data_IF_918992315750
#
_entry.id   IF_918992315750
#
_cell.length_a   1.000
_cell.length_b   1.000
_cell.length_c   1.000
_cell.angle_alpha   90.00
_cell.angle_beta   90.00
_cell.angle_gamma   90.00
#
_symmetry.space_group_name_H-M   'P 1'
#
loop_
_entity.id
_entity.type
_entity.pdbx_description
1 polymer ?
#
# COMPACT_ATOMS: atom_id res chain seq x y z
N UNK A 1 6.28 -23.73 -25.63
CA UNK A 1 5.04 -24.25 -24.84
C UNK A 1 5.60 -23.24 -23.85
N UNK A 2 5.79 -22.12 -22.82
CA UNK A 2 6.17 -21.75 -21.65
C UNK A 2 5.06 -23.15 -20.72
N UNK A 3 6.07 -23.48 -19.69
CA UNK A 3 5.60 -24.34 -18.53
C UNK A 3 4.87 -23.26 -17.74
N UNK A 4 3.55 -23.79 -17.15
CA UNK A 4 2.60 -23.32 -16.42
C UNK A 4 3.22 -23.17 -15.29
N UNK A 5 3.99 -23.55 -14.61
CA UNK A 5 4.72 -23.45 -13.21
C UNK A 5 5.54 -21.70 -13.76
N UNK A 6 5.90 -21.38 -14.54
CA UNK A 6 6.70 -20.23 -14.73
C UNK A 6 6.10 -18.85 -14.79
N UNK A 7 5.01 -18.65 -14.03
CA UNK A 7 4.25 -17.52 -14.07
C UNK A 7 3.20 -17.29 -12.82
N UNK A 8 3.47 -18.73 -12.01
CA UNK A 8 2.60 -18.64 -10.54
C UNK A 8 3.00 -16.88 -9.54
N UNK A 9 2.10 -16.34 -8.98
CA UNK A 9 2.59 -14.83 -8.20
C UNK A 9 1.75 -15.77 -7.15
N UNK A 10 3.00 -15.27 -6.03
CA UNK A 10 2.21 -15.46 -4.67
C UNK A 10 1.27 -13.87 -4.21
N UNK A 11 0.61 -13.62 -3.47
CA UNK A 11 -0.26 -12.38 -2.92
C UNK A 11 0.24 -12.34 -1.63
N UNK A 12 1.10 -11.80 -0.89
CA UNK A 12 1.04 -11.35 0.69
C UNK A 12 -0.21 -10.56 1.36
N UNK A 13 -0.40 -10.50 2.30
CA UNK A 13 -1.61 -9.86 2.88
C UNK A 13 -2.99 -10.09 1.74
N UNK A 14 -3.81 -11.05 1.02
CA UNK A 14 -4.10 -11.05 0.28
C UNK A 14 -5.80 -10.90 0.66
N UNK A 15 -5.74 -11.23 2.35
CA UNK A 15 -7.15 -10.62 2.75
C UNK A 15 -6.84 -8.60 3.18
N UNK A 16 -5.91 -7.95 2.66
CA UNK A 16 -5.83 -6.80 3.16
C UNK A 16 -6.23 -5.65 1.99
N UNK A 17 -6.17 -4.38 2.02
CA UNK A 17 -6.78 -3.52 0.80
C UNK A 17 -6.07 -3.68 -0.20
N UNK A 18 -4.62 -3.72 0.05
CA UNK A 18 -3.90 -3.65 -1.78
C UNK A 18 -3.94 -5.49 -2.51
N UNK A 19 -3.62 -6.22 -1.34
CA UNK A 19 -2.94 -7.52 -1.39
C UNK A 19 -4.42 -8.47 -2.20
N UNK A 20 -6.04 -7.97 -1.51
CA UNK A 20 -7.36 -8.20 -2.20
C UNK A 20 -7.58 -8.03 -3.57
N UNK A 21 -7.05 -6.48 -3.81
CA UNK A 21 -6.57 -6.45 -5.20
C UNK A 21 -5.73 -6.33 -6.27
N UNK A 22 -4.70 -6.61 -5.14
CA UNK A 22 -3.41 -7.13 -7.01
C UNK A 22 -3.77 -8.88 -6.65
N UNK A 23 -4.34 -9.23 -6.51
CA UNK A 23 -5.03 -10.97 -6.35
C UNK A 23 -5.98 -11.25 -7.42
N UNK A 24 -6.96 -10.08 -7.02
CA UNK A 24 -8.07 -10.01 -8.42
C UNK A 24 -7.53 -9.65 -9.69
N UNK A 25 -6.90 -8.34 -9.65
CA UNK A 25 -6.58 -8.05 -10.95
C UNK A 25 -5.16 -9.02 -11.76
N UNK A 26 -4.54 -9.73 -11.12
CA UNK A 26 -3.53 -10.74 -11.65
C UNK A 26 -4.33 -11.76 -12.11
N UNK A 27 -5.69 -12.56 -11.14
CA UNK A 27 -6.48 -13.55 -11.89
C UNK A 27 -7.72 -12.99 -13.06
N UNK A 28 -7.61 -11.54 -13.27
CA UNK A 28 -8.50 -11.28 -14.18
C UNK A 28 -7.54 -10.87 -15.56
N UNK A 29 -5.92 -11.09 -15.10
CA UNK A 29 -5.70 -11.14 -16.62
C UNK A 29 -5.20 -12.43 -16.78
N UNK A 30 -5.59 -13.69 -16.09
CA UNK A 30 -5.15 -14.90 -16.49
C UNK A 30 -3.97 -15.71 -15.82
N UNK A 31 -3.56 -14.72 -15.02
CA UNK A 31 -2.14 -15.31 -14.39
C UNK A 31 -2.49 -16.01 -12.87
N UNK A 32 -1.71 -17.56 -12.64
CA UNK A 32 -2.00 -17.97 -11.90
C UNK A 32 -1.51 -17.14 -10.56
N UNK A 33 -2.68 -17.04 -9.35
CA UNK A 33 -2.08 -16.62 -8.31
C UNK A 33 -2.34 -17.60 -7.07
N UNK A 34 -1.55 -17.07 -6.15
CA UNK A 34 -1.48 -17.80 -4.63
C UNK A 34 -1.56 -16.98 -3.77
N UNK A 35 -3.04 -16.86 -3.02
CA UNK A 35 -2.95 -16.09 -2.06
C UNK A 35 -2.48 -16.65 -0.18
N UNK A 36 -1.86 -15.49 -0.01
CA UNK A 36 -1.16 -16.15 1.42
C UNK A 36 -1.98 -14.99 2.40
N UNK A 37 -2.07 -15.53 3.79
CA UNK A 37 -2.56 -14.86 4.82
C UNK A 37 -2.59 -15.08 6.07
N UNK A 38 -3.11 -14.64 7.20
CA UNK A 38 -2.89 -15.43 8.74
C UNK A 38 -4.36 -16.08 8.53
N UNK A 39 -5.54 -15.81 7.51
CA UNK A 39 -6.51 -16.91 7.58
C UNK A 39 -7.15 -15.99 6.36
N UNK A 40 -8.22 -17.36 5.77
CA UNK A 40 -8.79 -16.80 4.17
C UNK A 40 -8.29 -16.32 3.45
N UNK A 41 -6.73 -17.68 2.90
CA UNK A 41 -6.62 -17.53 1.86
C UNK A 41 -5.76 -19.06 1.74
N UNK A 42 -4.98 -19.35 0.75
CA UNK A 42 -4.62 -20.49 0.13
C UNK A 42 -4.19 -20.91 0.95
N UNK A 43 -2.21 -20.32 1.50
CA UNK A 43 -2.00 -20.61 2.34
C UNK A 43 -1.95 -20.33 3.72
N UNK A 44 -1.47 -20.45 4.91
CA UNK A 44 -0.89 -20.03 5.44
C UNK A 44 0.14 -19.30 5.66
N UNK A 45 0.32 -17.67 6.08
CA UNK A 45 0.91 -16.83 5.80
C UNK A 45 1.33 -16.11 7.03
N UNK A 46 2.08 -15.64 8.22
CA UNK A 46 1.96 -14.88 9.10
C UNK A 46 3.56 -14.42 9.39
N UNK A 47 4.01 -13.42 9.62
CA UNK A 47 5.09 -12.78 9.46
C UNK A 47 6.17 -12.72 10.86
N UNK A 48 5.11 -13.02 11.90
CA UNK A 48 6.16 -13.55 13.14
C UNK A 48 6.18 -15.21 13.09
N UNK A 49 6.16 -15.69 11.72
CA UNK A 49 6.25 -17.46 11.94
C UNK A 49 7.07 -17.54 10.60
N UNK A 50 8.50 -17.34 11.03
CA UNK A 50 9.01 -17.73 10.13
C UNK A 50 8.89 -19.81 9.45
N UNK A 51 8.23 -20.57 10.24
CA UNK A 51 8.17 -21.49 9.43
C UNK A 51 7.59 -21.78 8.42
N UNK A 52 6.41 -20.66 7.78
CA UNK A 52 5.35 -20.83 7.05
C UNK A 52 6.09 -19.78 5.86
N UNK A 53 7.03 -19.34 5.63
CA UNK A 53 7.90 -18.77 4.91
C UNK A 53 7.79 -20.17 3.59
N UNK A 54 8.90 -20.70 3.79
CA UNK A 54 9.19 -21.74 2.59
C UNK A 54 7.52 -22.35 1.87
N UNK A 55 6.85 -22.62 2.83
CA UNK A 55 5.45 -23.60 2.19
C UNK A 55 4.68 -22.04 1.11
N UNK A 56 4.86 -21.12 1.98
CA UNK A 56 4.06 -19.99 0.70
C UNK A 56 4.88 -19.76 -0.45
N UNK A 57 5.97 -19.83 -0.89
CA UNK A 57 6.84 -19.22 -1.35
C UNK A 57 7.03 -20.56 -2.66
N UNK A 58 6.98 -21.79 -2.46
CA UNK A 58 7.16 -23.08 -3.29
C UNK A 58 6.25 -23.52 -3.92
N UNK A 59 6.85 -23.61 -5.08
CA UNK A 59 6.82 -23.57 -6.69
C UNK A 59 6.34 -21.96 -7.47
N UNK A 60 6.47 -20.82 -6.61
CA UNK A 60 6.18 -19.36 -6.73
C UNK A 60 7.29 -19.09 -7.96
N UNK A 61 7.08 -18.16 -8.86
CA UNK A 61 8.06 -17.48 -9.91
C UNK A 61 7.77 -15.59 -9.44
N UNK A 62 7.12 -15.24 -8.69
CA UNK A 62 6.70 -13.64 -8.84
C UNK A 62 6.49 -14.09 -7.24
N UNK A 63 6.66 -12.61 -6.75
CA UNK A 63 6.12 -12.78 -5.30
C UNK A 63 5.81 -10.62 -5.27
N UNK A 64 4.27 -10.84 -4.49
CA UNK A 64 3.73 -9.02 -4.17
C UNK A 64 4.11 -9.23 -2.65
N UNK A 65 4.90 -8.08 -2.14
CA UNK A 65 5.27 -8.31 -0.50
C UNK A 65 4.52 -7.02 -0.24
N UNK A 66 3.74 -7.35 0.91
CA UNK A 66 3.44 -6.41 1.61
C UNK A 66 3.94 -6.54 2.89
N UNK A 67 4.67 -5.47 3.98
CA UNK A 67 5.03 -5.61 5.46
C UNK A 67 4.37 -5.67 6.21
N UNK A 68 4.40 -6.14 7.34
CA UNK A 68 3.54 -6.31 8.46
C UNK A 68 3.26 -5.34 9.19
N UNK A 69 1.75 -5.18 8.93
CA UNK A 69 0.77 -4.27 9.42
C UNK A 69 1.34 -3.33 11.21
N UNK A 70 1.46 -2.32 11.00
CA UNK A 70 1.91 -1.15 12.63
C UNK A 70 2.61 -2.14 13.27
N UNK A 71 4.32 -2.38 12.46
CA UNK A 71 5.20 -2.48 12.86
C UNK A 71 6.20 -2.10 12.36
N UNK A 72 7.52 -1.77 13.10
CA UNK A 72 8.76 -0.56 12.61
C UNK A 72 10.09 -1.44 12.56
N UNK A 73 10.13 -2.43 13.23
CA UNK A 73 11.14 -3.60 12.95
C UNK A 73 11.28 -4.65 12.30
N UNK A 74 10.96 -4.75 10.59
CA UNK A 74 10.35 -5.75 10.32
C UNK A 74 11.35 -6.50 8.96
N UNK A 75 12.53 -5.09 8.95
CA UNK A 75 13.72 -5.55 7.90
C UNK A 75 13.94 -6.83 7.57
N UNK A 76 14.53 -7.61 8.87
CA UNK A 76 14.91 -8.93 9.31
C UNK A 76 14.12 -10.08 8.80
N UNK A 77 12.85 -9.54 9.22
CA UNK A 77 12.12 -10.60 8.43
C UNK A 77 11.30 -10.89 7.29
N UNK A 78 11.57 -9.59 6.61
CA UNK A 78 11.52 -9.46 4.84
C UNK A 78 12.60 -9.85 4.66
N UNK A 79 13.82 -9.71 5.04
CA UNK A 79 15.09 -10.31 4.50
C UNK A 79 15.13 -11.66 4.36
N UNK A 80 15.25 -12.35 5.76
CA UNK A 80 14.83 -13.64 5.78
C UNK A 80 13.74 -14.16 4.55
N UNK A 81 12.88 -13.49 4.36
CA UNK A 81 11.75 -13.97 3.63
C UNK A 81 12.10 -14.04 2.16
N UNK A 82 12.96 -13.07 1.64
CA UNK A 82 13.70 -12.89 0.21
C UNK A 82 14.42 -14.04 0.24
N UNK A 83 15.59 -14.32 1.70
CA UNK A 83 16.47 -15.84 1.52
C UNK A 83 15.74 -16.80 0.73
N UNK A 84 14.56 -17.16 1.66
CA UNK A 84 13.54 -18.28 1.45
C UNK A 84 12.81 -18.35 -0.63
N UNK A 85 12.70 -17.09 -0.36
CA UNK A 85 11.97 -17.11 -2.33
C UNK A 85 13.10 -17.04 -3.13
N UNK A 86 13.94 -16.47 -2.96
CA UNK A 86 15.70 -16.71 -3.73
C UNK A 86 15.68 -18.35 -4.05
N UNK A 87 15.84 -19.11 -2.63
CA UNK A 87 16.19 -20.08 -2.76
C UNK A 87 14.82 -21.33 -3.42
N UNK A 88 13.60 -20.83 -3.31
CA UNK A 88 12.69 -21.51 -3.77
C UNK A 88 12.11 -21.13 -5.40
N UNK A 89 13.00 -20.30 -6.44
CA UNK A 89 13.53 -19.80 -7.76
C UNK A 89 12.47 -19.00 -7.86
N UNK A 90 12.21 -17.86 -7.01
CA UNK A 90 11.15 -16.85 -7.44
C UNK A 90 12.30 -16.02 -8.23
N UNK A 91 11.85 -15.48 -8.87
CA UNK A 91 12.46 -14.13 -9.66
C UNK A 91 12.25 -13.02 -10.00
N UNK A 92 10.89 -12.55 -9.24
CA UNK A 92 10.49 -11.19 -9.49
C UNK A 92 9.73 -11.00 -8.02
N UNK A 93 9.93 -10.01 -7.61
CA UNK A 93 9.43 -9.37 -5.93
C UNK A 93 8.64 -7.83 -6.53
N UNK A 94 7.28 -7.69 -5.84
CA UNK A 94 7.13 -5.87 -6.41
C UNK A 94 6.80 -5.81 -4.71
N UNK A 95 7.21 -4.55 -4.33
CA UNK A 95 6.98 -4.50 -3.02
C UNK A 95 6.16 -3.31 -2.90
N UNK A 96 5.54 -3.20 -1.78
CA UNK A 96 4.76 -1.96 -1.65
C UNK A 96 5.23 -1.20 -0.07
N UNK A 97 5.92 -0.21 -0.66
CA UNK A 97 6.66 0.77 0.19
C UNK A 97 5.67 1.79 0.14
N UNK A 98 6.21 3.21 0.80
CA UNK A 98 5.62 4.55 0.81
C UNK A 98 6.34 5.47 0.56
N UNK A 99 5.25 6.57 -0.10
CA UNK A 99 5.56 7.81 -0.78
C UNK A 99 7.04 8.36 -0.15
N UNK A 100 7.76 8.90 -0.63
CA UNK A 100 9.06 9.42 0.04
C UNK A 100 10.71 8.26 0.86
N UNK A 101 9.71 7.23 0.26
CA UNK A 101 10.97 6.35 1.54
C UNK A 101 12.17 6.52 0.71
N UNK A 102 12.71 6.78 -0.36
CA UNK A 102 13.68 6.85 -1.49
C UNK A 102 14.46 7.82 -0.47
N UNK A 103 14.01 9.01 0.18
CA UNK A 103 15.03 9.64 1.37
C UNK A 103 15.08 9.86 2.47
N UNK A 104 14.35 9.26 2.96
CA UNK A 104 13.95 7.87 4.23
C UNK A 104 15.63 7.71 4.80
N UNK A 105 16.04 7.65 6.52
CA UNK A 105 17.00 7.13 6.98
C UNK A 105 16.88 5.65 6.47
N UNK A 106 18.59 4.88 6.66
CA UNK A 106 18.55 3.53 6.81
C UNK A 106 18.14 2.78 7.96
N UNK A 107 17.74 3.41 9.00
CA UNK A 107 17.34 2.27 9.69
C UNK A 107 15.79 2.51 9.92
N UNK A 108 14.87 3.39 8.85
CA UNK A 108 13.66 2.95 8.73
C UNK A 108 13.37 1.71 7.90
N UNK A 109 12.78 0.65 8.40
CA UNK A 109 12.27 -0.79 8.06
C UNK A 109 11.57 -0.61 6.16
N UNK A 110 10.96 -0.18 6.42
CA UNK A 110 10.47 -0.13 4.61
C UNK A 110 11.65 0.28 3.78
N UNK A 111 12.65 1.45 4.03
CA UNK A 111 13.70 2.05 3.42
C UNK A 111 14.40 0.79 3.30
N UNK A 112 15.13 -0.24 4.26
CA UNK A 112 15.86 -1.14 4.51
C UNK A 112 15.53 -2.08 3.72
N UNK A 113 14.23 -2.19 3.49
CA UNK A 113 13.92 -3.16 2.76
C UNK A 113 13.89 -3.31 1.13
N UNK A 114 13.50 -1.66 0.67
CA UNK A 114 14.44 -1.18 -0.75
C UNK A 114 15.19 -1.55 -1.05
N UNK A 115 16.61 -1.25 -0.20
CA UNK A 115 18.13 -1.00 -0.12
C UNK A 115 18.25 -2.82 -0.30
N UNK A 116 17.65 -3.61 0.84
CA UNK A 116 18.17 -5.33 0.47
C UNK A 116 17.28 -5.69 -0.82
N UNK A 117 16.39 -5.85 -1.26
CA UNK A 117 15.96 -5.43 -2.68
C UNK A 117 16.87 -5.37 -4.04
N UNK A 118 17.50 -4.26 -3.75
CA UNK A 118 18.29 -2.90 -4.95
C UNK A 118 19.74 -4.15 -4.92
N UNK A 119 19.72 -4.38 -3.49
CA UNK A 119 21.20 -5.23 -3.44
C UNK A 119 21.19 -6.71 -3.83
N UNK A 120 19.75 -7.40 -3.79
CA UNK A 120 19.80 -8.65 -4.44
C UNK A 120 20.06 -9.02 -5.83
N UNK A 121 21.06 -10.06 -6.45
CA UNK A 121 21.35 -10.42 -7.64
C UNK A 121 20.67 -11.27 -8.25
N UNK A 122 19.84 -12.46 -7.29
CA UNK A 122 19.21 -13.67 -8.00
C UNK A 122 17.17 -12.88 -8.33
N UNK A 123 17.52 -11.80 -7.64
CA UNK A 123 16.05 -11.21 -7.34
C UNK A 123 16.05 -10.03 -8.59
N UNK A 124 15.00 -9.94 -9.43
CA UNK A 124 14.47 -8.35 -10.17
C UNK A 124 13.30 -8.30 -8.97
N UNK A 125 13.68 -6.52 -9.40
CA UNK A 125 11.80 -6.33 -8.37
C UNK A 125 11.83 -5.08 -8.86
N UNK A 126 10.19 -4.60 -8.54
CA UNK A 126 9.42 -3.02 -8.50
C UNK A 126 9.08 -2.66 -7.52
N UNK A 127 9.65 -1.72 -6.89
CA UNK A 127 8.85 -0.87 -5.88
C UNK A 127 7.98 0.10 -6.13
N UNK A 128 7.03 0.06 -5.43
CA UNK A 128 5.65 0.53 -5.14
C UNK A 128 5.72 1.97 -3.98
N UNK A 129 5.89 3.25 -4.32
CA UNK A 129 5.93 4.26 -2.85
C UNK A 129 4.37 4.81 -3.22
N UNK A 130 2.89 4.53 -2.97
CA UNK A 130 2.27 5.04 -3.19
C UNK A 130 1.81 6.64 -2.39
N UNK A 131 1.29 7.23 -2.61
CA UNK A 131 0.69 8.13 -1.93
C UNK A 131 -0.31 7.70 -0.76
N UNK A 132 -1.11 8.85 0.38
CA UNK A 132 -1.96 8.43 1.24
C UNK A 132 -3.43 7.34 0.33
N UNK A 133 -3.48 6.71 0.74
CA UNK A 133 -4.64 5.74 0.31
C UNK A 133 -6.45 6.50 0.40
N UNK A 134 -7.38 6.89 -0.93
CA UNK A 134 -8.45 7.24 -1.30
C UNK A 134 -9.03 6.08 0.14
N UNK A 135 -8.88 5.02 -0.17
CA UNK A 135 -9.62 3.82 0.82
C UNK A 135 -9.85 4.46 2.58
N UNK A 136 -8.50 4.90 3.22
CA UNK A 136 -8.34 5.31 4.68
C UNK A 136 -9.93 6.11 4.86
N UNK A 137 -10.26 6.96 3.87
CA UNK A 137 -11.40 7.48 4.17
C UNK A 137 -12.70 6.55 4.17
N UNK A 138 -13.02 5.45 3.73
CA UNK A 138 -13.96 4.20 3.60
C UNK A 138 -13.78 3.09 4.55
N UNK A 139 -12.78 3.17 4.57
CA UNK A 139 -12.66 1.72 5.25
C UNK A 139 -11.27 1.35 6.63
N UNK A 140 -10.98 2.23 6.77
CA UNK A 140 -9.85 3.29 8.15
C UNK A 140 -9.90 4.51 8.93
N UNK A 141 -8.98 4.54 8.73
CA UNK A 141 -9.00 5.91 9.96
C UNK A 141 -9.18 7.34 10.07
N UNK A 142 -9.18 7.16 8.90
CA UNK A 142 -9.89 8.07 8.32
C UNK A 142 -11.51 8.61 7.61
N UNK A 143 -12.21 7.45 8.10
CA UNK A 143 -13.58 7.09 7.62
C UNK A 143 -14.17 8.23 8.79
N UNK A 144 -14.98 8.96 8.32
CA UNK A 144 -15.98 9.87 8.86
C UNK A 144 -16.34 9.34 10.03
N UNK A 145 -15.90 9.90 12.03
CA UNK A 145 -17.01 9.48 12.89
C UNK A 145 -17.78 10.76 13.44
N UNK A 146 -19.21 10.32 13.46
CA UNK A 146 -19.80 11.81 13.66
C UNK A 146 -19.98 13.09 12.99
N UNK A 147 -19.92 12.80 11.75
CA UNK A 147 -19.86 13.39 10.85
C UNK A 147 -18.00 14.20 10.02
N UNK A 148 -16.92 13.51 11.31
CA UNK A 148 -15.79 14.36 10.79
C UNK A 148 -14.58 13.82 10.44
N UNK A 149 -14.44 13.94 9.97
CA UNK A 149 -12.54 13.57 9.62
C UNK A 149 -11.58 14.66 10.44
N UNK A 150 -11.07 13.75 10.99
CA UNK A 150 -10.21 14.52 12.83
C UNK A 150 -8.94 13.64 12.17
N UNK A 151 -7.61 14.93 11.78
CA UNK A 151 -6.65 14.12 11.48
C UNK A 151 -5.55 15.47 11.42
N UNK A 152 -4.16 15.64 11.84
CA UNK A 152 -3.96 16.75 12.45
C UNK A 152 -2.50 17.15 10.92
N UNK A 153 -3.92 17.78 9.79
CA UNK A 153 -2.47 17.73 8.53
C UNK A 153 -2.72 19.08 8.31
N UNK A 154 -3.17 20.08 9.08
CA UNK A 154 -3.67 21.53 8.71
C UNK A 154 -4.52 21.78 7.49
N UNK A 155 -3.85 22.66 6.59
CA UNK A 155 -4.35 22.75 5.71
C UNK A 155 -3.21 21.91 3.89
N UNK A 156 -2.50 21.55 4.40
CA UNK A 156 -1.50 20.43 3.77
C UNK A 156 -2.49 19.59 2.41
N UNK A 157 -2.01 19.96 1.53
CA UNK A 157 -2.47 19.10 0.20
C UNK A 157 -1.96 17.61 0.41
N UNK A 158 -2.59 16.21 -0.44
CA UNK A 158 -1.84 14.90 -0.55
C UNK A 158 -2.61 14.39 -1.85
N UNK A 159 -1.51 14.31 -2.86
CA UNK A 159 -2.17 13.52 -3.45
C UNK A 159 -2.86 12.18 -3.78
N UNK A 160 -4.13 11.60 -3.23
CA UNK A 160 -4.51 10.55 -2.79
C UNK A 160 -4.79 9.41 -3.57
N UNK A 161 -4.35 8.51 -3.85
CA UNK A 161 -4.40 7.53 -4.72
C UNK A 161 -5.64 6.61 -4.25
N UNK A 162 -5.74 5.86 -5.44
CA UNK A 162 -6.86 4.76 -5.19
C UNK A 162 -6.00 3.27 -4.93
N UNK A 163 -6.71 2.53 -4.15
CA UNK A 163 -5.72 1.41 -3.34
C UNK A 163 -6.15 0.49 -5.23
N UNK A 164 -7.43 0.49 -5.85
CA UNK A 164 -7.70 -0.10 -7.14
C UNK A 164 -6.78 0.50 -8.21
N UNK A 165 -5.66 1.49 -8.35
CA UNK A 165 -5.13 2.26 -9.02
C UNK A 165 -3.64 1.66 -8.67
N UNK A 166 -3.51 1.51 -7.36
CA UNK A 166 -2.17 0.41 -6.62
C UNK A 166 -1.83 -0.84 -6.95
N UNK A 167 -3.03 -1.50 -6.92
CA UNK A 167 -3.26 -2.88 -7.51
C UNK A 167 -2.99 -2.74 -9.18
N UNK A 168 -3.52 -2.38 -9.83
CA UNK A 168 -3.27 -2.01 -10.80
C UNK A 168 -2.06 -1.91 -11.55
N UNK A 169 -1.09 -0.96 -10.83
CA UNK A 169 0.46 -0.94 -11.47
C UNK A 169 1.14 -2.18 -10.30
N UNK A 170 0.77 -2.46 -9.65
CA UNK A 170 1.54 -3.74 -9.30
C UNK A 170 0.95 -5.34 -9.94
N UNK A 171 -0.11 -5.12 -10.31
CA UNK A 171 -0.21 -6.02 -11.35
C UNK A 171 0.47 -5.98 -12.67
N UNK A 172 0.57 -4.94 -13.13
CA UNK A 172 1.71 -4.37 -14.58
C UNK A 172 2.74 -4.89 -14.00
N UNK A 173 3.73 -4.83 -13.10
CA UNK A 173 5.00 -5.13 -12.59
C UNK A 173 5.16 -6.31 -12.42
N UNK A 174 4.03 -7.12 -11.76
CA UNK A 174 4.16 -8.94 -11.92
C UNK A 174 3.56 -9.33 -13.30
N UNK A 175 3.03 -8.97 -14.06
CA UNK A 175 2.88 -9.38 -15.31
C UNK A 175 3.78 -9.61 -16.42
N UNK A 176 4.35 -8.66 -16.49
CA UNK A 176 5.50 -7.82 -17.61
C UNK A 176 6.64 -7.28 -16.29
N UNK A 177 7.27 -8.62 -15.68
CA UNK A 177 9.05 -8.15 -14.98
C UNK A 177 10.18 -7.61 -15.57
N UNK A 178 10.07 -8.24 -16.75
CA UNK A 178 11.04 -7.39 -18.01
C UNK A 178 11.07 -6.19 -18.10
N UNK A 179 9.63 -5.79 -18.20
CA UNK A 179 9.16 -4.21 -18.34
C UNK A 179 9.31 -3.37 -16.95
N UNK A 180 9.62 -3.83 -16.20
CA UNK A 180 9.30 -2.70 -14.96
C UNK A 180 10.57 -3.56 -13.92
N UNK A 181 11.33 -4.55 -14.37
CA UNK A 181 12.52 -4.71 -13.26
C UNK A 181 13.47 -3.38 -12.99
N UNK A 182 13.74 -3.28 -11.83
CA UNK A 182 14.97 -2.16 -11.32
C UNK A 182 13.95 -1.09 -11.19
N UNK A 183 12.55 -1.09 -11.33
CA UNK A 183 11.60 0.56 -11.76
C UNK A 183 11.31 0.81 -10.24
N UNK A 184 10.98 1.93 -9.96
CA UNK A 184 10.53 2.42 -8.88
C UNK A 184 9.15 3.55 -9.04
N UNK A 185 8.13 3.19 -8.89
CA UNK A 185 7.05 4.07 -9.23
C UNK A 185 6.36 4.57 -7.80
N UNK A 186 5.96 5.90 -7.81
CA UNK A 186 5.19 6.68 -6.64
C UNK A 186 3.77 6.65 -7.03
N UNK A 187 2.60 5.60 -7.22
CA UNK A 187 1.35 5.97 -7.35
C UNK A 187 0.68 7.21 -6.79
N UNK A 188 0.09 8.00 -7.49
CA UNK A 188 -0.51 8.94 -7.08
C UNK A 188 -1.97 9.15 -7.56
N UNK A 189 -2.88 9.79 -6.58
CA UNK A 189 -3.93 10.14 -7.88
C UNK A 189 -3.74 11.79 -8.70
N UNK A 190 -4.42 12.19 -9.79
CA UNK A 190 -4.38 12.75 -10.44
C UNK A 190 -4.02 14.61 -10.04
N UNK A 191 -4.90 14.76 -8.73
CA UNK A 191 -4.92 15.57 -8.16
C UNK A 191 -4.58 15.80 -6.84
N UNK A 192 -4.33 17.22 -6.15
CA UNK A 192 -3.50 17.05 -4.65
C UNK A 192 -4.80 17.98 -4.27
N UNK A 193 -5.01 17.17 -2.92
CA UNK A 193 -6.41 17.61 -2.50
C UNK A 193 -5.98 17.86 -0.80
N UNK A 194 -6.71 19.17 0.05
CA UNK A 194 -6.45 19.33 0.92
C UNK A 194 -7.72 18.11 1.77
N UNK A 195 -7.60 18.05 2.90
CA UNK A 195 -8.62 17.12 3.25
C UNK A 195 -10.02 17.81 3.73
N UNK A 196 -9.82 19.14 3.88
CA UNK A 196 -11.08 19.75 3.84
C UNK A 196 -12.19 19.69 2.35
N UNK A 197 -11.05 19.93 1.32
CA UNK A 197 -11.65 19.10 -0.23
C UNK A 197 -12.01 18.15 -0.18
N UNK A 198 -11.18 16.93 0.45
CA UNK A 198 -12.13 15.00 0.31
C UNK A 198 -12.88 15.40 1.52
N UNK A 199 -13.53 16.14 2.52
CA UNK A 199 -14.59 16.25 3.19
C UNK A 199 -15.86 16.89 2.27
N UNK A 200 -15.31 17.56 1.74
CA UNK A 200 -16.50 17.99 0.13
C UNK A 200 -16.84 17.28 -0.70
N UNK A 201 -15.93 16.61 -1.26
CA UNK A 201 -16.26 15.07 -2.23
C UNK A 201 -17.10 14.45 -1.72
N UNK A 202 -16.82 13.79 -0.50
CA UNK A 202 -17.50 12.91 0.57
C UNK A 202 -19.24 13.27 0.90
N UNK A 203 -19.34 14.80 1.43
CA UNK A 203 -20.37 14.82 1.58
C UNK A 203 -21.18 14.93 0.31
N UNK A 204 -20.79 15.42 -1.00
CA UNK A 204 -21.64 15.64 -1.82
C UNK A 204 -22.06 13.48 -2.39
N UNK A 205 -21.07 13.06 -2.69
CA UNK A 205 -21.48 11.58 -2.42
C UNK A 205 -22.36 10.95 -1.80
N UNK A 206 -22.41 11.22 -0.10
CA UNK A 206 -23.20 10.39 0.68
C UNK A 206 -24.03 11.66 1.03
N UNK A 207 -24.32 12.71 0.48
CA UNK A 207 -25.45 13.38 0.66
C UNK A 207 -25.61 13.31 2.51
N UNK A 208 -24.80 13.64 3.16
CA UNK A 208 -24.41 13.95 4.74
C UNK A 208 -23.32 15.15 4.86
N UNK A 209 -23.18 15.89 5.59
CA UNK A 209 -22.74 17.09 6.23
C UNK A 209 -21.71 16.17 6.67
N UNK A 210 -20.01 16.42 5.53
CA UNK A 210 -18.86 15.86 6.31
C UNK A 210 -17.96 16.53 6.24
N UNK A 211 -17.68 17.46 7.72
CA UNK A 211 -16.17 17.89 7.80
C UNK A 211 -14.85 17.19 7.98
N UNK A 212 -14.14 18.42 8.08
CA UNK A 212 -12.50 18.14 8.41
C UNK A 212 -12.52 19.32 9.62
N UNK A 213 -11.84 18.58 10.40
CA UNK A 213 -10.98 18.79 11.92
C UNK A 213 -9.94 18.50 12.09
N UNK A 214 -9.59 20.22 11.83
CA UNK A 214 -7.52 19.85 12.13
C UNK A 214 -7.99 19.76 14.05
N UNK A 215 -6.67 18.99 14.49
CA UNK A 215 -6.52 18.80 15.80
C UNK A 215 -4.86 18.62 16.17
N UNK A 216 -4.63 19.26 17.47
CA UNK A 216 -3.08 19.25 18.00
C UNK A 216 -2.67 17.49 17.93
N UNK A 217 -1.37 17.32 17.08
CA UNK A 217 -0.94 16.11 16.75
C UNK A 217 -0.98 15.25 17.93
N UNK A 218 -0.06 15.74 19.36
CA UNK A 218 0.13 15.27 20.11
C UNK A 218 -1.07 14.32 20.98
N UNK A 219 -2.43 15.11 20.92
CA UNK A 219 -3.38 14.71 21.50
C UNK A 219 -4.30 13.50 20.29
N UNK A 220 -3.96 13.92 19.42
CA UNK A 220 -4.68 12.99 18.07
C UNK A 220 -3.80 11.61 17.84
N UNK A 221 -2.33 11.41 17.90
CA UNK A 221 -1.21 10.70 18.49
C UNK A 221 -1.70 9.93 19.51
N UNK A 222 -2.05 10.57 20.67
CA UNK A 222 -2.39 9.80 21.97
C UNK A 222 -3.59 8.95 22.05
N UNK A 223 -4.50 9.29 21.31
CA UNK A 223 -5.95 8.88 20.83
C UNK A 223 -6.14 7.78 20.58
N UNK A 224 -5.16 7.65 19.25
CA UNK A 224 -4.55 6.71 18.27
C UNK A 224 -3.61 5.61 19.14
N UNK A 225 -2.86 5.58 19.83
CA UNK A 225 -2.39 5.10 21.19
C UNK A 225 -3.28 3.94 22.18
N UNK A 226 -4.45 4.85 22.01
CA UNK A 226 -5.32 4.37 23.12
C UNK A 226 -6.31 3.84 22.78
N UNK A 227 -6.60 3.75 21.16
CA UNK A 227 -7.57 2.85 20.08
C UNK A 227 -6.59 1.67 19.86
N UNK A 228 -5.55 1.11 20.26
CA UNK A 228 -4.95 0.06 20.18
C UNK A 228 -3.48 0.22 19.30
N UNK A 229 -3.30 1.19 18.38
CA UNK A 229 -2.30 1.32 17.80
C UNK A 229 -0.95 1.25 18.50
N UNK A 230 0.19 0.33 18.02
CA UNK A 230 1.15 0.32 18.64
C UNK A 230 2.08 1.16 18.82
N UNK A 231 2.65 1.50 20.22
CA UNK A 231 3.26 3.21 20.83
C UNK A 231 4.62 2.90 20.02
N UNK A 232 5.57 2.03 19.22
CA UNK A 232 6.42 2.40 18.25
C UNK A 232 6.16 2.91 17.29
N UNK A 233 4.99 2.58 17.04
CA UNK A 233 4.04 3.22 15.28
C UNK A 233 4.25 4.98 15.95
N UNK A 234 3.62 5.81 17.00
CA UNK A 234 3.49 6.99 17.21
C UNK A 234 4.43 8.02 16.28
N UNK A 235 5.52 7.30 16.33
CA UNK A 235 6.83 8.12 15.64
C UNK A 235 6.53 8.34 13.52
N UNK A 236 5.84 6.94 14.00
CA UNK A 236 5.41 7.23 12.12
C UNK A 236 4.05 7.70 12.11
N UNK A 237 3.44 7.74 12.75
CA UNK A 237 2.28 8.37 12.61
C UNK A 237 2.26 10.38 12.31
N UNK A 238 3.20 10.47 13.75
CA UNK A 238 3.42 11.88 13.88
C UNK A 238 4.96 12.02 11.98
N UNK A 239 5.22 11.45 11.83
CA UNK A 239 6.15 11.53 10.33
C UNK A 239 4.97 11.59 9.53
N UNK A 240 3.66 10.68 9.05
CA UNK A 240 3.12 11.35 8.27
C UNK A 240 2.18 12.61 7.91
N UNK A 241 1.21 12.66 9.51
CA UNK A 241 0.96 13.85 9.75
C UNK A 241 1.63 15.29 9.53
N UNK A 242 2.82 14.81 10.06
CA UNK A 242 4.17 16.39 9.71
C UNK A 242 4.06 16.61 8.12
N UNK A 243 4.31 15.59 7.48
CA UNK A 243 4.76 15.73 6.09
C UNK A 243 3.84 16.19 5.49
N UNK A 244 2.56 16.09 5.75
CA UNK A 244 1.30 16.81 5.46
C UNK A 244 1.17 18.29 5.78
N UNK A 245 1.26 18.15 6.59
CA UNK A 245 0.87 19.92 7.60
C UNK A 245 1.67 20.22 6.97
N UNK A 246 3.05 20.08 6.54
CA UNK A 246 3.93 21.30 6.05
C UNK A 246 4.33 21.37 4.59
N UNK A 247 3.30 21.08 3.99
CA UNK A 247 2.75 20.75 2.68
C UNK A 247 3.99 20.19 1.67
N UNK A 248 4.93 18.65 2.64
CA UNK A 248 5.58 18.07 1.50
C UNK A 248 4.57 17.21 1.48
N UNK A 249 2.99 16.96 1.08
CA UNK A 249 2.69 15.75 0.56
C UNK A 249 3.06 15.67 -0.67
N UNK A 250 2.60 14.37 -0.81
CA UNK A 250 2.65 13.95 -2.30
C UNK A 250 1.95 14.88 -3.58
N UNK A 251 2.84 14.92 -4.71
CA UNK A 251 2.07 15.59 -5.85
C UNK A 251 1.64 14.52 -7.13
N UNK A 252 0.69 15.11 -7.53
CA UNK A 252 0.44 14.24 -8.95
C UNK A 252 1.41 14.05 -9.83
N UNK A 253 1.55 12.98 -10.11
CA UNK A 253 2.67 12.61 -11.34
C UNK A 253 1.89 11.28 -12.19
N UNK A 254 2.96 11.15 -13.28
CA UNK A 254 1.90 10.02 -14.21
C UNK A 254 2.45 8.51 -14.10
N UNK A 255 2.81 8.19 -12.63
CA UNK A 255 3.43 7.06 -12.60
C UNK A 255 2.60 5.67 -12.90
N UNK A 256 1.25 6.04 -12.25
CA UNK A 256 -0.08 4.90 -12.42
C UNK A 256 -0.16 5.13 -14.37
N UNK A 257 -0.11 6.00 -14.54
CA UNK A 257 -0.46 5.73 -16.52
C UNK A 257 0.38 5.53 -17.23
N UNK A 258 1.74 5.94 -16.78
CA UNK A 258 3.20 5.15 -17.15
C UNK A 258 2.99 3.61 -16.90
N UNK A 259 2.60 3.35 -16.07
CA UNK A 259 2.80 2.01 -15.27
C UNK A 259 1.88 0.78 -15.72
N UNK A 260 0.51 1.88 -16.05
CA UNK A 260 -0.86 0.71 -16.37
C UNK A 260 -1.13 0.84 -17.84
N UNK A 261 -1.19 2.30 -18.56
CA UNK A 261 -1.99 2.96 -19.69
C UNK A 261 -3.04 3.52 -19.45
N UNK A 262 -3.45 3.47 -18.30
CA UNK A 262 -4.56 4.42 -17.55
C UNK A 262 -4.47 5.02 -16.44
N UNK A 263 -5.05 6.16 -16.98
CA UNK A 263 -4.91 7.12 -16.28
C UNK A 263 -5.66 7.36 -14.65
N UNK A 264 -4.99 7.72 -13.45
CA UNK A 264 -5.34 7.34 -12.13
C UNK A 264 -6.86 7.78 -11.80
N UNK A 265 -7.75 7.40 -11.03
CA UNK A 265 -9.06 7.25 -10.55
C UNK A 265 -9.19 8.58 -9.20
N UNK A 266 -9.62 9.32 -10.41
CA UNK A 266 -9.96 10.72 -9.61
C UNK A 266 -11.33 10.68 -8.26
N UNK A 267 -10.50 11.78 -6.89
CA UNK A 267 -11.16 11.55 -5.70
C UNK A 267 -12.58 11.41 -5.91
N UNK A 268 -13.64 12.81 -6.72
CA UNK A 268 -14.83 12.31 -7.22
C UNK A 268 -15.32 11.02 -7.39
N UNK A 269 -14.89 10.24 -8.11
CA UNK A 269 -14.85 9.10 -8.88
C UNK A 269 -15.27 8.06 -8.01
N UNK A 270 -13.89 7.84 -6.87
CA UNK A 270 -13.66 7.21 -5.63
C UNK A 270 -14.65 7.43 -4.58
N UNK A 271 -15.12 8.72 -4.33
CA UNK A 271 -16.34 9.23 -3.65
C UNK A 271 -17.86 8.61 -3.94
N UNK A 272 -18.01 8.74 -5.31
CA UNK A 272 -18.92 8.28 -5.61
C UNK A 272 -19.41 6.83 -5.28
N UNK A 273 -18.55 5.78 -5.99
CA UNK A 273 -18.13 4.68 -5.78
C UNK A 273 -18.56 4.25 -4.72
N UNK A 274 -17.82 5.07 -3.48
CA UNK A 274 -18.07 4.74 -2.24
C UNK A 274 -19.03 5.33 -1.07
N UNK A 275 -19.91 5.98 -1.71
CA UNK A 275 -21.25 6.67 -1.16
C UNK A 275 -21.97 5.71 0.16
N UNK A 276 -21.74 4.58 -0.32
CA UNK A 276 -22.57 3.59 0.77
C UNK A 276 -22.05 3.38 2.19
N UNK A 277 -20.58 3.75 2.09
CA UNK A 277 -19.64 3.67 3.28
C UNK A 277 -19.79 4.87 4.06
N UNK A 278 -20.26 6.02 4.04
CA UNK A 278 -20.90 7.33 4.52
C UNK A 278 -22.13 7.50 4.88
N UNK A 279 -23.33 6.55 4.46
CA UNK A 279 -24.36 6.89 4.73
C UNK A 279 -25.17 6.53 6.10
N UNK A 280 -24.36 5.61 6.72
CA UNK A 280 -24.78 5.28 7.91
C UNK A 280 -24.22 6.21 9.50
#
# INVERSE_FOLDING_TARGET
>A
MTDPMSNRTLVLGATGKTGARVAQKLVERGLPVRTAARNGADVHFDWNDSTTFAGAVAGMSRVYIVSPVLRVDFAGDVSHFLDEAEDAGVRHVTYLSAYGMEHAPLEVAVRAVELDLESRKGLTHSILRPAWFMQNFSETFLKPMNGEIVVPCGTGAEAFVSAEDIASVAAATLSDPARHAGRAYAPTGPEALTFEEAARYISKASGRKISYRDIDRDAWIAAMLQAGIPAEYGSVLRMLTETVASGRGSRPNGDVEAATGVAPTRFADFAARSANAWRE
#
